data_IF_259296747019
#
_entry.id   IF_259296747019
#
_cell.length_a   1.000
_cell.length_b   1.000
_cell.length_c   1.000
_cell.angle_alpha   90.00
_cell.angle_beta   90.00
_cell.angle_gamma   90.00
#
_symmetry.space_group_name_H-M   'P 1'
#
loop_
_entity.id
_entity.type
_entity.pdbx_description
1 polymer ?
#
# COMPACT_ATOMS: atom_id res chain seq x y z
N UNK A 1 -5.02 27.77 1.54
CA UNK A 1 -6.58 27.54 1.98
C UNK A 1 -7.73 27.74 1.19
N UNK A 2 -8.41 27.02 0.51
CA UNK A 2 -9.56 27.46 -0.48
C UNK A 2 -10.42 26.44 -0.50
N UNK A 3 -11.69 26.58 -0.41
CA UNK A 3 -12.87 25.92 -1.03
C UNK A 3 -12.78 24.83 -1.78
N UNK A 4 -12.10 25.10 -2.65
CA UNK A 4 -11.67 24.68 -4.15
C UNK A 4 -11.30 23.25 -4.10
N UNK A 5 -10.22 23.12 -2.79
CA UNK A 5 -9.44 21.96 -2.62
C UNK A 5 -10.03 21.04 -1.58
N UNK A 6 -11.63 21.71 -1.30
CA UNK A 6 -12.19 20.43 -0.41
C UNK A 6 -12.77 19.18 -0.71
N UNK A 7 -11.94 18.34 -0.04
CA UNK A 7 -13.15 16.92 -0.03
C UNK A 7 -11.59 16.11 -1.53
N UNK A 8 -10.28 16.86 -1.70
CA UNK A 8 -9.29 15.89 -2.01
C UNK A 8 -9.76 14.59 -1.68
N UNK A 9 -9.14 13.72 -2.34
CA UNK A 9 -8.16 12.17 -2.17
C UNK A 9 -7.43 12.34 -2.09
N UNK A 10 -5.89 11.10 -1.64
CA UNK A 10 -5.09 11.29 -1.58
C UNK A 10 -3.72 11.40 -3.02
N UNK A 11 -4.34 11.26 -3.97
CA UNK A 11 -4.19 11.71 -5.63
C UNK A 11 -4.28 13.20 -5.31
N UNK A 12 -5.15 13.92 -5.36
CA UNK A 12 -5.33 15.36 -5.40
C UNK A 12 -5.02 16.22 -4.41
N UNK A 13 -4.84 15.57 -3.24
CA UNK A 13 -3.95 16.11 -2.04
C UNK A 13 -2.18 16.80 -2.48
N UNK A 14 -2.01 15.14 -3.08
CA UNK A 14 -0.27 14.93 -3.62
C UNK A 14 -0.17 15.92 -4.73
N UNK A 15 -0.98 15.98 -5.82
CA UNK A 15 -0.76 17.11 -6.66
C UNK A 15 -0.84 18.82 -6.20
N UNK A 16 -2.09 18.80 -5.13
CA UNK A 16 -1.91 20.37 -4.80
C UNK A 16 -0.64 20.36 -4.23
N UNK A 17 -0.34 19.39 -3.12
CA UNK A 17 1.46 19.56 -2.81
C UNK A 17 2.59 19.43 -3.53
N UNK A 18 2.38 19.01 -4.34
CA UNK A 18 3.35 19.16 -5.53
C UNK A 18 3.48 20.79 -6.35
N UNK A 19 2.19 20.93 -6.26
CA UNK A 19 2.46 22.49 -7.09
C UNK A 19 2.85 23.66 -6.00
N UNK A 20 2.11 23.57 -4.59
CA UNK A 20 2.80 24.39 -3.58
C UNK A 20 4.48 24.03 -2.80
N UNK A 21 5.00 22.86 -3.88
CA UNK A 21 6.34 22.92 -3.75
C UNK A 21 7.05 23.24 -4.42
N UNK A 22 6.49 23.12 -5.94
CA UNK A 22 7.45 24.07 -6.80
C UNK A 22 6.93 25.51 -6.78
N UNK A 23 5.83 25.91 -6.15
CA UNK A 23 5.93 27.42 -5.95
C UNK A 23 6.73 27.97 -5.05
N UNK A 24 6.70 27.05 -3.59
CA UNK A 24 7.77 27.54 -2.70
C UNK A 24 9.02 27.63 -3.21
N UNK A 25 10.05 26.58 -4.14
CA UNK A 25 11.21 26.81 -5.08
C UNK A 25 11.71 27.69 -6.07
N UNK A 26 10.03 28.23 -6.88
CA UNK A 26 10.33 29.40 -7.30
C UNK A 26 10.75 30.45 -6.73
N UNK A 27 10.38 30.73 -5.78
CA UNK A 27 10.53 32.12 -4.47
C UNK A 27 11.65 31.62 -3.27
N UNK A 28 12.04 30.47 -3.21
CA UNK A 28 12.60 30.51 -1.96
C UNK A 28 13.96 29.96 -2.29
N UNK A 29 14.04 28.93 -3.71
CA UNK A 29 15.40 28.00 -3.61
C UNK A 29 14.48 26.65 -3.33
N UNK A 30 15.84 25.85 -4.35
CA UNK A 30 15.47 24.28 -4.16
C UNK A 30 15.19 23.39 -2.31
N UNK A 31 14.33 22.82 -2.37
CA UNK A 31 13.89 22.46 -1.39
C UNK A 31 14.70 20.65 -1.45
N UNK A 32 16.01 20.52 -0.29
CA UNK A 32 16.74 19.50 -0.24
C UNK A 32 15.57 17.83 0.35
N UNK A 33 15.05 18.44 1.15
CA UNK A 33 14.45 17.12 1.75
C UNK A 33 13.17 17.58 2.20
N UNK A 34 11.80 17.22 2.23
CA UNK A 34 10.48 17.12 2.35
C UNK A 34 10.02 16.25 3.36
N UNK A 35 9.80 16.70 4.61
CA UNK A 35 9.04 15.63 5.57
C UNK A 35 7.39 15.15 5.76
N UNK A 36 7.28 13.88 5.57
CA UNK A 36 5.80 14.03 5.96
C UNK A 36 5.45 12.85 7.04
N UNK A 37 4.36 13.03 7.83
CA UNK A 37 4.21 11.58 8.66
C UNK A 37 3.89 10.82 7.68
N UNK A 38 4.38 9.63 8.52
CA UNK A 38 3.94 7.97 7.55
C UNK A 38 2.12 7.77 7.26
N UNK A 39 1.31 8.32 8.22
CA UNK A 39 0.13 8.29 7.90
C UNK A 39 -0.99 9.16 9.10
N UNK A 40 -2.04 9.63 8.34
CA UNK A 40 -2.63 10.17 8.83
C UNK A 40 -3.83 9.56 9.88
N UNK A 41 -4.16 9.60 11.35
CA UNK A 41 -5.13 9.47 12.03
C UNK A 41 -6.65 8.88 11.37
N UNK A 42 -7.13 9.65 10.66
CA UNK A 42 -8.56 10.23 10.35
C UNK A 42 -8.99 9.18 9.12
N UNK A 43 -7.81 9.09 8.00
CA UNK A 43 -7.62 7.93 6.93
C UNK A 43 -7.12 6.68 6.88
N UNK A 44 -5.82 6.60 7.63
CA UNK A 44 -5.06 5.45 8.03
C UNK A 44 -4.07 5.22 6.17
N UNK A 45 -3.82 6.26 5.19
CA UNK A 45 -4.46 5.43 4.03
C UNK A 45 -2.83 5.37 3.99
N UNK A 46 -1.25 6.11 4.25
CA UNK A 46 -0.16 6.47 4.33
C UNK A 46 0.33 6.71 2.61
N UNK A 47 -0.43 6.87 1.94
CA UNK A 47 -0.42 7.49 0.24
C UNK A 47 0.26 8.39 -0.62
N UNK A 48 -0.14 9.52 0.26
CA UNK A 48 0.18 10.77 0.18
C UNK A 48 1.74 11.20 -0.63
N UNK A 49 2.27 10.58 0.64
CA UNK A 49 3.99 10.68 0.65
C UNK A 49 4.67 10.10 -0.19
N UNK A 50 4.21 8.65 -0.81
CA UNK A 50 5.03 8.60 -2.05
C UNK A 50 3.90 8.61 -3.30
N UNK A 51 3.17 9.15 -3.21
CA UNK A 51 2.12 9.84 -4.68
C UNK A 51 3.24 11.01 -4.70
N UNK A 52 3.50 12.39 -3.77
CA UNK A 52 4.31 13.35 -3.98
C UNK A 52 5.44 12.97 -4.61
N UNK A 53 6.21 11.96 -4.03
CA UNK A 53 7.34 11.57 -4.30
C UNK A 53 8.10 11.24 -6.02
N UNK A 54 6.09 10.62 -6.38
CA UNK A 54 5.89 10.21 -8.11
C UNK A 54 5.82 11.49 -8.57
N UNK A 55 5.08 12.19 -8.02
CA UNK A 55 4.66 14.06 -9.36
C UNK A 55 5.80 14.60 -8.89
N UNK A 56 6.75 14.47 -7.97
CA UNK A 56 8.07 15.52 -7.90
C UNK A 56 9.28 14.49 -8.65
N UNK A 57 9.36 13.45 -9.02
CA UNK A 57 10.00 12.50 -9.44
C UNK A 57 11.52 12.39 -8.57
N UNK A 58 11.02 12.11 -7.04
CA UNK A 58 11.99 11.93 -6.01
C UNK A 58 11.88 10.48 -5.68
N UNK A 59 13.18 10.27 -4.80
CA UNK A 59 13.23 9.09 -3.55
C UNK A 59 12.31 9.24 -2.82
N UNK A 60 11.86 8.40 -2.31
CA UNK A 60 10.89 7.69 -0.95
C UNK A 60 11.77 6.80 -0.25
N UNK A 61 11.25 7.12 1.08
CA UNK A 61 11.75 6.08 2.37
C UNK A 61 10.29 6.63 3.40
N UNK A 62 9.75 5.53 3.62
CA UNK A 62 8.57 5.22 4.82
C UNK A 62 8.87 4.55 6.35
N UNK A 63 8.24 5.53 7.28
CA UNK A 63 8.79 4.75 8.38
C UNK A 63 10.05 5.06 8.75
N UNK A 64 10.65 6.14 8.71
CA UNK A 64 11.72 7.15 8.98
C UNK A 64 11.61 6.96 10.55
N UNK A 65 12.80 6.43 11.46
CA UNK A 65 12.71 6.28 12.88
C UNK A 65 13.88 6.69 13.14
N UNK A 66 15.13 6.87 12.35
CA UNK A 66 16.44 7.85 12.35
C UNK A 66 16.59 8.15 11.25
N UNK A 67 17.43 9.75 11.34
CA UNK A 67 17.68 10.49 10.13
C UNK A 67 19.16 10.98 10.67
N UNK A 68 20.08 10.85 9.67
CA UNK A 68 21.66 11.24 9.56
C UNK A 68 21.94 11.74 8.17
N UNK A 69 22.08 13.19 8.55
CA UNK A 69 22.37 14.07 6.75
C UNK A 69 23.97 13.71 6.75
N UNK A 70 24.08 13.36 5.37
CA UNK A 70 24.95 12.92 4.96
C UNK A 70 25.54 14.55 3.81
N UNK A 71 25.85 15.61 4.72
CA UNK A 71 26.42 16.92 3.40
C UNK A 71 27.06 15.93 2.47
N UNK A 72 28.13 15.58 2.60
CA UNK A 72 29.51 15.19 1.98
C UNK A 72 29.21 14.23 0.82
N UNK A 73 28.11 13.47 0.88
CA UNK A 73 28.07 12.60 -0.02
C UNK A 73 26.33 13.12 -1.14
N UNK A 74 25.73 14.39 -0.47
CA UNK A 74 24.32 14.87 -1.15
C UNK A 74 23.35 13.47 -0.16
N UNK A 75 23.14 12.91 0.77
CA UNK A 75 22.05 12.05 1.27
C UNK A 75 22.01 12.08 2.38
N UNK A 76 21.23 11.22 3.01
CA UNK A 76 20.54 11.27 4.15
C UNK A 76 20.42 9.68 4.40
N UNK A 77 21.09 8.29 5.31
CA UNK A 77 21.05 7.49 6.53
C UNK A 77 19.50 7.82 7.27
N UNK A 78 18.74 6.68 6.66
CA UNK A 78 17.27 6.42 7.22
C UNK A 78 17.67 4.95 8.19
N UNK A 79 17.04 4.62 8.92
CA UNK A 79 16.42 3.64 9.74
C UNK A 79 14.85 3.62 10.22
N UNK A 80 14.40 2.73 9.23
CA UNK A 80 12.90 2.81 8.80
C UNK A 80 12.34 1.50 9.47
N UNK A 81 11.34 1.73 10.12
CA UNK A 81 10.34 0.67 10.77
C UNK A 81 9.18 0.12 9.94
N UNK A 82 9.01 -1.01 9.19
CA UNK A 82 8.30 -1.61 8.57
C UNK A 82 7.18 -2.58 9.49
N UNK A 83 6.77 -2.88 8.50
CA UNK A 83 5.44 -4.18 8.83
C UNK A 83 6.21 -4.71 9.60
N UNK A 84 7.35 -6.09 9.45
CA UNK A 84 7.86 -6.97 10.58
C UNK A 84 9.84 -6.50 10.40
N UNK A 85 9.89 -5.80 9.67
CA UNK A 85 11.29 -5.83 9.63
C UNK A 85 11.90 -3.97 9.74
N UNK A 86 13.01 -3.93 10.50
CA UNK A 86 13.55 -2.52 10.60
C UNK A 86 14.80 -2.96 9.22
N UNK A 87 14.72 -1.40 8.78
CA UNK A 87 15.83 -1.31 7.30
C UNK A 87 16.59 -0.49 7.63
N UNK A 88 17.81 -0.52 6.73
CA UNK A 88 18.77 0.88 7.05
C UNK A 88 18.92 1.20 5.67
N UNK A 89 18.90 2.62 5.29
CA UNK A 89 19.00 2.51 3.84
C UNK A 89 19.67 4.08 3.78
N UNK A 90 20.46 4.13 2.83
CA UNK A 90 21.10 5.48 1.85
C UNK A 90 20.04 6.36 1.29
N UNK A 91 19.27 7.35 1.27
CA UNK A 91 18.93 7.91 0.00
C UNK A 91 19.77 9.31 -0.50
N UNK A 92 19.62 9.34 -1.71
CA UNK A 92 19.79 10.70 -2.67
C UNK A 92 18.77 11.61 -2.34
N UNK A 93 19.47 13.17 -2.22
CA UNK A 93 18.71 13.98 -1.99
C UNK A 93 18.51 14.95 -3.04
N UNK A 94 17.83 15.16 -3.60
CA UNK A 94 16.43 15.72 -2.66
C UNK A 94 15.70 14.38 -3.04
N UNK A 95 15.20 14.51 -1.48
CA UNK A 95 14.03 13.56 -1.30
C UNK A 95 12.96 13.54 -0.59
N UNK A 96 11.79 12.84 -0.35
CA UNK A 96 10.83 12.68 -0.20
C UNK A 96 10.94 11.84 1.21
N UNK A 97 10.48 12.20 2.94
CA UNK A 97 10.80 11.19 3.62
C UNK A 97 9.58 11.06 4.72
N UNK A 98 8.58 9.84 4.79
CA UNK A 98 7.49 9.88 6.08
C UNK A 98 8.35 9.01 7.50
N UNK A 99 7.92 10.56 8.12
CA UNK A 99 8.17 9.91 9.47
C UNK A 99 7.42 9.10 10.61
N UNK A 100 8.06 8.00 11.05
CA UNK A 100 7.10 7.05 11.95
C UNK A 100 6.91 7.61 13.50
N UNK A 101 6.20 7.13 14.30
CA UNK A 101 6.14 7.93 15.65
C UNK A 101 7.50 7.85 16.07
N UNK A 102 7.96 9.14 17.34
CA UNK A 102 9.25 9.01 17.90
C UNK A 102 10.26 9.11 16.50
N UNK A 103 10.35 9.58 15.48
CA UNK A 103 11.45 9.78 15.01
C UNK A 103 12.12 11.12 15.88
N UNK A 104 11.33 11.99 16.75
CA UNK A 104 12.05 12.87 17.71
C UNK A 104 11.62 12.59 19.00
N UNK A 105 11.75 13.05 20.23
CA UNK A 105 11.21 13.54 21.12
C UNK A 105 10.31 14.40 21.42
N UNK A 106 8.79 14.25 21.78
CA UNK A 106 8.30 15.01 21.44
C UNK A 106 8.41 16.20 21.84
N UNK A 107 8.36 17.78 21.52
CA UNK A 107 8.96 18.66 22.16
C UNK A 107 7.21 19.78 22.21
N UNK A 108 6.68 19.08 23.27
CA UNK A 108 5.73 20.21 23.63
C UNK A 108 6.06 21.61 24.63
N UNK A 109 6.28 22.89 23.57
CA UNK A 109 6.24 24.02 24.95
C UNK A 109 5.23 24.55 25.18
N UNK A 110 5.29 23.72 27.08
CA UNK A 110 4.06 23.97 27.48
C UNK A 110 3.71 25.44 28.33
N UNK A 111 4.94 26.12 28.35
CA UNK A 111 5.34 27.39 28.86
C UNK A 111 4.43 28.33 28.09
N UNK A 112 3.03 29.21 27.86
CA UNK A 112 2.16 29.91 27.44
C UNK A 112 3.35 31.13 27.09
N UNK A 113 4.38 31.90 27.35
CA UNK A 113 5.27 32.77 27.52
C UNK A 113 6.53 32.78 26.59
N UNK A 114 6.58 30.88 26.27
CA UNK A 114 7.30 30.84 24.78
C UNK A 114 6.34 30.78 23.32
N UNK A 115 4.96 30.70 23.50
CA UNK A 115 4.37 30.53 22.56
C UNK A 115 4.70 31.95 21.78
N UNK A 116 4.98 31.80 20.20
CA UNK A 116 4.81 32.88 19.51
C UNK A 116 3.68 33.41 19.34
N UNK A 117 3.16 34.54 19.77
CA UNK A 117 2.40 35.62 19.52
C UNK A 117 1.61 35.28 17.75
N UNK A 118 0.42 34.97 17.47
CA UNK A 118 0.04 35.19 16.18
C UNK A 118 0.15 36.27 15.61
N UNK A 119 1.41 36.68 14.88
CA UNK A 119 1.64 37.81 14.33
C UNK A 119 1.82 37.70 12.60
N UNK A 120 0.78 39.02 12.18
CA UNK A 120 0.11 38.87 11.04
C UNK A 120 0.95 38.10 9.96
N UNK A 121 1.97 37.88 9.39
CA UNK A 121 2.65 37.58 7.99
C UNK A 121 3.83 36.72 8.65
N UNK A 122 3.31 35.61 9.47
CA UNK A 122 4.61 34.35 8.66
C UNK A 122 3.84 33.17 8.30
N UNK A 123 2.51 32.93 8.82
CA UNK A 123 2.01 31.92 8.21
C UNK A 123 1.23 32.52 6.65
N UNK A 124 2.05 32.06 5.15
CA UNK A 124 1.69 32.67 4.30
C UNK A 124 0.49 31.44 3.96
N UNK A 125 -0.99 32.16 3.28
CA UNK A 125 -2.16 31.27 3.10
C UNK A 125 -2.04 31.29 1.29
N UNK A 126 -1.56 29.97 0.60
CA UNK A 126 -1.74 30.02 -0.64
C UNK A 126 -2.99 29.87 -1.12
N UNK A 127 -3.65 30.00 -1.96
CA UNK A 127 -5.13 30.22 -2.27
C UNK A 127 -5.00 29.00 -3.74
N UNK A 128 -6.40 28.50 -3.67
CA UNK A 128 -6.36 27.55 -5.42
C UNK A 128 -5.94 28.35 -6.68
N UNK A 129 -6.07 29.45 -6.84
CA UNK A 129 -5.95 30.38 -7.88
C UNK A 129 -4.25 30.56 -8.36
N UNK A 130 -3.33 30.43 -6.93
CA UNK A 130 -1.90 30.36 -6.59
C UNK A 130 -1.20 29.37 -6.98
N UNK A 131 -2.02 28.29 -6.91
CA UNK A 131 -1.13 26.85 -7.00
C UNK A 131 -1.25 26.70 -8.85
N UNK A 132 -1.83 26.99 -9.49
CA UNK A 132 -1.97 27.22 -10.79
C UNK A 132 -3.40 27.02 -11.50
N UNK A 133 -3.81 25.99 -12.83
CA UNK A 133 -5.19 25.82 -13.03
C UNK A 133 -5.07 24.66 -12.94
N UNK A 134 -6.22 24.33 -11.96
CA UNK A 134 -6.72 23.55 -11.38
C UNK A 134 -6.78 22.13 -12.66
N UNK A 135 -8.04 21.12 -12.13
CA UNK A 135 -9.01 21.10 -11.15
C UNK A 135 -8.11 20.81 -9.88
N UNK A 136 -8.96 21.21 -8.82
CA UNK A 136 -8.67 20.46 -7.48
C UNK A 136 -9.83 19.98 -6.86
N UNK A 137 -9.22 19.63 -5.48
CA UNK A 137 -10.12 19.09 -4.71
C UNK A 137 -11.00 17.75 -5.05
N UNK A 138 -12.05 17.68 -4.46
CA UNK A 138 -13.23 16.47 -5.28
C UNK A 138 -13.14 16.85 -7.32
N UNK A 139 -12.93 17.76 -7.45
CA UNK A 139 -12.59 17.84 -8.66
C UNK A 139 -11.57 17.52 -9.46
N UNK A 140 -10.54 17.48 -8.96
CA UNK A 140 -9.34 16.55 -9.05
C UNK A 140 -9.40 15.20 -8.68
N UNK A 141 -10.08 14.99 -7.76
CA UNK A 141 -9.88 13.25 -7.04
C UNK A 141 -10.91 12.49 -8.25
N UNK A 142 -9.67 11.03 -8.63
CA UNK A 142 -10.74 9.75 -9.22
C UNK A 142 -11.75 9.26 -8.46
N UNK A 143 -11.53 9.31 -6.99
CA UNK A 143 -12.08 8.07 -5.91
C UNK A 143 -13.04 9.05 -5.22
N UNK A 144 -14.04 8.78 -4.75
CA UNK A 144 -15.53 8.90 -3.92
C UNK A 144 -15.89 8.25 -3.18
N UNK A 145 -16.13 8.77 -2.11
CA UNK A 145 -16.72 7.67 -1.16
C UNK A 145 -18.37 7.75 -0.91
N UNK A 146 -18.94 6.73 -1.22
CA UNK A 146 -20.27 6.33 -1.36
C UNK A 146 -20.67 5.97 -0.54
N UNK A 147 -21.96 4.88 -0.50
CA UNK A 147 -22.49 3.96 0.68
C UNK A 147 -21.68 3.87 1.92
N UNK A 148 -22.14 4.18 2.83
CA UNK A 148 -21.80 3.38 4.24
C UNK A 148 -22.65 2.39 4.82
N UNK A 149 -22.12 1.25 5.36
CA UNK A 149 -22.65 0.31 5.89
C UNK A 149 -22.25 -0.02 7.19
N UNK A 150 -23.44 0.07 8.47
CA UNK A 150 -22.46 -0.60 9.38
C UNK A 150 -21.96 -2.49 9.51
N UNK A 151 -20.72 -2.24 9.81
CA UNK A 151 -20.00 -3.80 10.11
C UNK A 151 -20.37 -4.48 11.21
N UNK A 152 -21.07 -5.01 11.59
CA UNK A 152 -21.17 -6.12 12.74
C UNK A 152 -19.78 -6.82 12.91
N UNK A 153 -19.17 -6.66 13.58
CA UNK A 153 -18.40 -7.91 13.88
C UNK A 153 -18.76 -8.37 15.23
N UNK A 154 -19.08 -9.38 14.88
CA UNK A 154 -20.03 -9.96 16.35
C UNK A 154 -18.74 -10.79 17.04
N UNK A 155 -18.41 -10.30 17.76
CA UNK A 155 -17.68 -10.92 18.86
C UNK A 155 -18.14 -11.45 20.01
N UNK A 156 -17.38 -12.82 20.10
CA UNK A 156 -17.99 -14.15 21.01
C UNK A 156 -18.14 -13.31 22.38
N UNK A 157 -17.62 -12.53 22.58
CA UNK A 157 -17.84 -12.03 23.80
C UNK A 157 -17.52 -12.93 25.35
N UNK A 158 -16.97 -13.97 25.08
CA UNK A 158 -16.67 -15.00 25.86
C UNK A 158 -15.92 -14.42 27.51
N UNK A 159 -16.25 -14.22 28.13
CA UNK A 159 -15.97 -14.46 29.79
C UNK A 159 -15.43 -15.70 30.36
N UNK A 160 -14.10 -15.79 30.51
CA UNK A 160 -13.55 -16.78 31.44
C UNK A 160 -13.36 -16.45 33.24
N UNK A 161 -14.41 -17.53 33.71
CA UNK A 161 -13.95 -17.36 35.01
C UNK A 161 -13.54 -18.80 35.52
N UNK A 162 -13.09 -18.69 36.99
CA UNK A 162 -12.39 -19.81 37.04
C UNK A 162 -10.10 -18.80 37.58
N UNK A 163 -9.59 -19.92 38.04
CA UNK A 163 -7.77 -19.79 38.54
C UNK A 163 -7.89 -19.51 37.06
N UNK A 164 -6.80 -18.69 37.26
CA UNK A 164 -6.17 -18.30 35.88
C UNK A 164 -4.83 -19.25 35.22
N UNK A 165 -4.26 -20.01 35.88
CA UNK A 165 -4.12 -21.26 34.51
C UNK A 165 -4.83 -22.01 33.80
N UNK A 166 -6.32 -21.96 34.10
CA UNK A 166 -7.20 -22.88 33.17
C UNK A 166 -7.60 -21.69 32.38
N UNK A 167 -8.07 -20.63 32.82
CA UNK A 167 -8.39 -19.73 31.63
C UNK A 167 -7.20 -19.22 30.82
N UNK A 168 -5.65 -19.43 30.97
CA UNK A 168 -4.94 -18.79 29.92
C UNK A 168 -4.73 -20.48 29.43
N UNK A 169 -5.41 -22.03 29.77
CA UNK A 169 -5.68 -22.49 29.33
C UNK A 169 -6.88 -23.19 28.21
N UNK A 170 -7.44 -22.63 28.60
CA UNK A 170 -8.35 -22.48 27.48
C UNK A 170 -8.52 -21.30 26.36
N UNK A 171 -7.99 -19.92 26.43
CA UNK A 171 -7.36 -18.92 25.93
C UNK A 171 -6.28 -19.76 24.98
N UNK A 172 -5.30 -20.79 25.31
CA UNK A 172 -4.48 -21.12 24.42
C UNK A 172 -5.17 -22.19 23.53
N UNK A 173 -6.18 -23.36 23.90
CA UNK A 173 -7.03 -24.05 23.18
C UNK A 173 -7.72 -23.69 22.11
N UNK A 174 -8.37 -22.58 22.50
CA UNK A 174 -9.25 -21.69 21.85
C UNK A 174 -8.22 -21.14 20.12
N UNK A 175 -7.02 -20.63 20.45
CA UNK A 175 -6.26 -19.76 19.66
C UNK A 175 -5.66 -21.29 18.82
N UNK A 176 -5.03 -22.42 19.10
CA UNK A 176 -4.75 -23.85 18.69
C UNK A 176 -6.11 -23.73 17.41
N UNK A 177 -6.88 -24.08 18.13
CA UNK A 177 -7.96 -24.66 17.42
C UNK A 177 -8.82 -23.36 16.36
N UNK A 178 -7.99 -22.57 16.34
CA UNK A 178 -8.15 -21.65 15.38
C UNK A 178 -7.34 -21.49 14.91
N UNK A 179 -5.98 -22.12 14.68
CA UNK A 179 -5.08 -21.89 13.92
C UNK A 179 -3.92 -20.73 14.08
N UNK A 180 -4.50 -20.48 15.53
CA UNK A 180 -3.23 -19.34 15.77
C UNK A 180 -2.25 -19.07 16.33
N UNK A 181 -2.11 -20.30 17.39
CA UNK A 181 -0.44 -20.99 18.14
C UNK A 181 -0.05 -20.96 16.77
N UNK A 182 1.33 -20.98 16.56
CA UNK A 182 2.93 -21.70 15.85
C UNK A 182 3.85 -22.15 17.19
N UNK A 183 4.17 -23.26 17.44
CA UNK A 183 5.56 -23.10 18.03
C UNK A 183 6.23 -23.10 16.62
N UNK A 184 7.72 -23.03 16.76
CA UNK A 184 8.35 -23.16 15.90
C UNK A 184 8.96 -24.49 15.38
N UNK A 185 8.24 -24.69 14.55
CA UNK A 185 9.28 -26.25 13.78
C UNK A 185 9.23 -26.03 12.78
N UNK A 186 11.24 -26.25 12.52
CA UNK A 186 11.65 -26.33 11.01
C UNK A 186 11.44 -27.43 10.10
N UNK A 187 10.86 -26.54 9.10
CA UNK A 187 10.15 -27.52 7.68
C UNK A 187 9.07 -27.65 7.51
N UNK A 188 8.36 -27.31 6.37
CA UNK A 188 7.08 -27.74 5.61
C UNK A 188 5.74 -26.64 6.06
N UNK A 189 5.06 -26.86 4.64
CA UNK A 189 3.30 -26.34 4.62
C UNK A 189 2.77 -25.19 5.26
N UNK A 190 2.95 -24.30 4.38
CA UNK A 190 1.82 -23.03 5.06
C UNK A 190 0.54 -23.31 5.82
N UNK A 191 0.28 -21.97 6.94
CA UNK A 191 -0.85 -21.61 7.20
C UNK A 191 -1.90 -22.60 6.87
N UNK A 192 -2.67 -23.55 7.48
CA UNK A 192 -3.84 -23.59 7.39
C UNK A 192 -4.84 -22.92 8.06
N UNK A 193 -5.60 -21.81 7.19
CA UNK A 193 -6.69 -20.39 8.09
C UNK A 193 -7.37 -21.84 9.02
N UNK A 194 -8.21 -21.50 9.86
CA UNK A 194 -9.35 -22.17 10.09
C UNK A 194 -9.82 -22.50 8.46
N UNK A 195 -10.56 -23.58 8.08
CA UNK A 195 -11.49 -23.49 7.23
C UNK A 195 -13.00 -23.18 7.42
N UNK A 196 -13.44 -21.95 7.41
CA UNK A 196 -14.76 -21.13 6.99
C UNK A 196 -14.41 -21.48 5.29
N UNK A 197 -15.04 -22.37 5.05
CA UNK A 197 -15.36 -22.65 3.55
C UNK A 197 -15.88 -21.93 2.81
N UNK A 198 -14.93 -20.68 2.65
CA UNK A 198 -14.55 -19.75 1.71
C UNK A 198 -14.84 -20.11 0.25
N UNK A 199 -14.98 -21.34 -0.35
CA UNK A 199 -15.27 -21.60 -1.82
C UNK A 199 -13.94 -21.62 -2.24
N UNK A 200 -13.61 -22.24 -3.43
CA UNK A 200 -12.44 -22.23 -4.69
C UNK A 200 -12.57 -20.84 -5.55
N UNK A 201 -11.14 -20.62 -6.08
CA UNK A 201 -10.97 -19.89 -6.79
C UNK A 201 -11.47 -20.58 -7.88
N UNK A 202 -12.19 -19.43 -8.30
CA UNK A 202 -12.99 -20.22 -9.91
C UNK A 202 -11.85 -20.46 -11.32
N UNK A 203 -12.62 -21.02 -12.32
CA UNK A 203 -11.84 -21.30 -13.46
C UNK A 203 -11.82 -19.95 -14.19
N UNK A 204 -10.58 -20.20 -14.89
CA UNK A 204 -10.43 -19.06 -16.21
C UNK A 204 -11.60 -18.88 -16.94
N UNK A 205 -12.06 -17.22 -16.78
CA UNK A 205 -13.06 -17.42 -17.82
C UNK A 205 -12.71 -17.24 -19.16
N UNK A 206 -13.78 -17.84 -20.37
CA UNK A 206 -13.11 -18.17 -21.46
C UNK A 206 -13.84 -16.77 -22.33
N UNK A 207 -13.71 -15.72 -21.92
CA UNK A 207 -14.02 -14.13 -22.81
C UNK A 207 -13.27 -13.66 -22.81
N UNK A 208 -13.23 -12.78 -23.29
CA UNK A 208 -12.07 -11.55 -23.72
C UNK A 208 -12.42 -10.68 -22.54
N UNK A 209 -12.56 -10.41 -21.78
CA UNK A 209 -13.02 -9.43 -20.52
C UNK A 209 -11.63 -8.75 -19.87
N UNK A 210 -11.40 -8.08 -19.23
CA UNK A 210 -10.69 -7.39 -18.42
C UNK A 210 -9.56 -7.78 -17.86
N UNK A 211 -8.84 -7.41 -17.74
CA UNK A 211 -7.29 -7.74 -17.06
C UNK A 211 -7.33 -7.17 -15.58
N UNK A 212 -7.57 -7.91 -14.21
CA UNK A 212 -7.29 -7.76 -13.09
C UNK A 212 -5.79 -7.91 -12.71
N UNK A 213 -5.22 -7.03 -12.55
CA UNK A 213 -3.86 -7.03 -11.94
C UNK A 213 -3.53 -7.29 -10.49
N UNK A 214 -2.56 -7.87 -10.08
CA UNK A 214 -1.96 -8.02 -8.57
C UNK A 214 -0.71 -8.15 -8.58
N UNK A 215 -0.23 -7.24 -7.84
CA UNK A 215 1.68 -6.33 -7.72
C UNK A 215 1.81 -7.59 -6.41
N UNK A 216 2.40 -8.75 -6.84
CA UNK A 216 3.05 -9.85 -5.63
C UNK A 216 4.46 -9.11 -5.35
N UNK A 217 4.31 -8.23 -3.83
CA UNK A 217 5.15 -8.29 -3.00
C UNK A 217 5.99 -9.65 -2.48
N UNK A 218 7.75 -9.24 -2.68
CA UNK A 218 8.71 -10.15 -2.56
C UNK A 218 8.71 -10.83 -0.88
N UNK A 219 8.83 -12.03 -0.80
CA UNK A 219 8.71 -12.80 1.00
C UNK A 219 6.99 -12.71 1.34
N UNK A 220 6.01 -12.33 0.36
CA UNK A 220 4.63 -12.88 0.96
C UNK A 220 3.61 -13.12 0.36
N UNK A 221 4.26 -14.46 0.34
CA UNK A 221 3.34 -15.37 -0.90
C UNK A 221 2.08 -15.59 -0.09
N UNK A 222 2.03 -15.23 1.10
CA UNK A 222 0.43 -15.82 1.81
C UNK A 222 -0.25 -14.56 1.25
N UNK A 223 0.24 -13.04 1.09
CA UNK A 223 -0.41 -12.24 0.58
C UNK A 223 -0.46 -12.15 -0.69
N UNK A 224 0.03 -12.55 -1.40
CA UNK A 224 0.20 -12.73 -3.08
C UNK A 224 -1.17 -13.61 -3.41
N UNK A 225 -0.94 -14.66 -2.41
CA UNK A 225 -2.60 -15.84 -2.85
C UNK A 225 -3.38 -15.56 -2.48
N UNK A 226 -4.06 -14.38 -1.71
CA UNK A 226 -5.43 -14.03 -1.35
C UNK A 226 -5.31 -12.79 -2.22
N UNK A 227 -4.73 -12.04 -2.68
CA UNK A 227 -4.77 -11.02 -3.67
C UNK A 227 -5.47 -12.06 -4.94
N UNK A 228 -4.92 -12.75 -5.17
CA UNK A 228 -4.78 -13.46 -6.45
C UNK A 228 -5.61 -14.18 -6.78
N UNK A 229 -6.33 -14.88 -5.60
CA UNK A 229 -7.81 -15.31 -5.81
C UNK A 229 -9.02 -14.66 -5.33
N UNK A 230 -8.92 -13.20 -4.72
CA UNK A 230 -9.82 -12.08 -4.77
C UNK A 230 -10.05 -11.64 -6.40
N UNK A 231 -8.88 -11.29 -7.06
CA UNK A 231 -8.42 -11.27 -8.41
C UNK A 231 -9.38 -12.43 -9.62
N UNK A 232 -9.17 -13.05 -8.98
CA UNK A 232 -10.21 -14.45 -9.89
C UNK A 232 -11.64 -14.01 -10.10
N UNK A 233 -11.97 -14.22 -8.51
CA UNK A 233 -13.60 -13.46 -8.65
C UNK A 233 -13.70 -12.31 -8.61
N UNK A 234 -13.27 -11.37 -8.96
CA UNK A 234 -13.56 -10.13 -10.20
C UNK A 234 -13.11 -10.33 -11.54
N UNK A 235 -12.01 -10.99 -11.59
CA UNK A 235 -12.11 -11.46 -13.18
C UNK A 235 -13.40 -12.56 -13.64
N UNK A 236 -13.50 -13.25 -12.91
CA UNK A 236 -14.61 -14.18 -13.37
C UNK A 236 -16.36 -13.53 -13.78
N UNK A 237 -16.66 -12.52 -12.69
CA UNK A 237 -18.08 -11.74 -12.85
C UNK A 237 -17.53 -10.92 -14.12
N UNK A 238 -16.51 -10.31 -14.07
CA UNK A 238 -16.41 -9.81 -15.59
C UNK A 238 -15.78 -10.38 -17.22
N UNK A 239 -15.93 -11.67 -16.85
CA UNK A 239 -15.75 -12.62 -17.87
C UNK A 239 -14.16 -12.32 -18.62
N UNK A 240 -13.26 -11.52 -17.47
CA UNK A 240 -11.87 -11.68 -17.96
C UNK A 240 -10.85 -12.39 -17.57
N UNK A 241 -10.01 -11.96 -17.05
CA UNK A 241 -7.90 -12.76 -16.49
C UNK A 241 -7.63 -11.83 -15.48
N UNK A 242 -6.42 -12.91 -14.97
CA UNK A 242 -5.58 -12.67 -14.25
C UNK A 242 -4.52 -11.94 -13.70
N UNK A 243 -3.82 -10.76 -13.97
CA UNK A 243 -2.29 -11.00 -14.61
C UNK A 243 -1.56 -10.96 -13.01
N UNK A 244 -0.41 -11.90 -12.81
CA UNK A 244 0.14 -11.93 -11.10
C UNK A 244 1.22 -10.99 -11.67
N UNK A 245 1.60 -10.09 -11.14
CA UNK A 245 3.06 -8.79 -11.63
C UNK A 245 4.43 -9.38 -10.88
N UNK A 246 5.56 -8.75 -10.91
CA UNK A 246 6.20 -8.87 -9.90
C UNK A 246 7.60 -9.16 -10.37
N UNK A 247 8.73 -9.12 -9.15
CA UNK A 247 9.95 -9.53 -9.39
C UNK A 247 9.98 -11.20 -8.59
N UNK A 248 11.12 -12.19 -9.03
CA UNK A 248 10.79 -13.39 -8.81
C UNK A 248 9.68 -14.24 -8.55
N UNK A 249 8.67 -14.25 -9.19
CA UNK A 249 7.76 -14.82 -9.64
C UNK A 249 7.85 -16.60 -9.72
N UNK A 250 8.99 -16.58 -10.51
CA UNK A 250 9.75 -17.76 -10.61
C UNK A 250 9.98 -18.76 -9.75
N UNK A 251 10.15 -18.54 -7.96
CA UNK A 251 10.36 -18.93 -7.07
C UNK A 251 8.85 -19.46 -6.03
N UNK A 252 7.78 -19.07 -6.96
CA UNK A 252 6.52 -19.67 -6.35
C UNK A 252 6.34 -20.35 -7.33
N UNK A 253 6.20 -20.73 -8.76
CA UNK A 253 6.77 -21.72 -9.48
C UNK A 253 4.84 -21.72 -10.42
N UNK A 254 4.90 -21.38 -11.78
CA UNK A 254 4.09 -21.25 -12.64
C UNK A 254 2.73 -22.06 -12.28
N UNK A 255 2.82 -23.12 -12.18
CA UNK A 255 1.88 -24.25 -11.16
C UNK A 255 0.74 -23.83 -10.42
N UNK A 256 1.79 -23.36 -9.22
CA UNK A 256 1.46 -22.58 -7.83
C UNK A 256 0.23 -21.11 -8.16
N UNK A 257 1.22 -20.53 -8.89
CA UNK A 257 0.34 -19.54 -9.52
C UNK A 257 -1.04 -19.57 -10.33
N UNK A 258 -0.56 -20.39 -11.04
CA UNK A 258 -2.09 -21.02 -11.53
C UNK A 258 -3.20 -21.41 -10.62
N UNK A 259 -3.06 -22.32 -9.83
CA UNK A 259 -3.73 -22.86 -8.62
C UNK A 259 -4.44 -21.70 -7.86
N UNK A 260 -3.72 -20.63 -7.55
CA UNK A 260 -4.36 -19.27 -7.20
C UNK A 260 -5.18 -18.95 -7.39
N UNK A 261 -5.25 -18.49 -9.03
CA UNK A 261 -6.05 -17.74 -9.73
C UNK A 261 -5.50 -17.07 -11.06
N UNK A 262 -3.90 -17.01 -11.44
CA UNK A 262 -2.95 -16.17 -12.08
C UNK A 262 -3.33 -17.13 -13.54
N UNK A 263 -3.40 -16.09 -14.56
CA UNK A 263 -3.82 -16.40 -15.92
C UNK A 263 -2.55 -15.91 -16.71
N UNK A 264 -2.13 -14.78 -16.40
CA UNK A 264 -0.63 -14.38 -16.95
C UNK A 264 0.11 -14.21 -15.62
N UNK A 265 1.53 -14.35 -16.10
CA UNK A 265 2.69 -13.74 -15.14
C UNK A 265 3.58 -12.93 -15.80
N UNK A 266 3.50 -11.67 -15.37
CA UNK A 266 4.40 -10.87 -15.75
C UNK A 266 5.69 -10.44 -15.23
N UNK A 267 6.95 -11.05 -15.39
CA UNK A 267 8.07 -11.24 -14.68
C UNK A 267 8.83 -9.87 -14.71
N UNK A 268 8.85 -9.11 -13.68
CA UNK A 268 10.39 -8.01 -13.68
C UNK A 268 11.41 -8.14 -13.24
N UNK A 269 12.16 -8.42 -14.65
CA UNK A 269 13.44 -8.54 -14.85
C UNK A 269 14.71 -7.52 -14.49
N UNK A 270 14.99 -7.43 -13.86
CA UNK A 270 16.28 -7.06 -13.58
C UNK A 270 17.64 -6.77 -14.66
N UNK A 271 17.91 -5.67 -15.26
CA UNK A 271 18.96 -6.00 -16.11
C UNK A 271 20.48 -5.31 -15.06
N UNK A 272 21.63 -6.29 -15.18
CA UNK A 272 22.97 -6.17 -14.27
C UNK A 272 22.58 -5.95 -12.93
N UNK A 273 21.24 -6.11 -12.12
CA UNK A 273 21.81 -5.71 -10.78
C UNK A 273 21.23 -7.01 -10.14
N UNK A 274 21.41 -7.39 -8.78
CA UNK A 274 20.99 -8.14 -8.17
C UNK A 274 19.46 -7.92 -7.82
N UNK A 275 18.73 -9.07 -7.64
CA UNK A 275 17.16 -8.70 -7.30
C UNK A 275 17.32 -8.19 -5.92
N UNK A 276 18.09 -8.76 -4.91
CA UNK A 276 17.99 -8.11 -3.14
C UNK A 276 17.71 -6.83 -3.61
N UNK A 277 18.92 -5.88 -4.22
CA UNK A 277 18.72 -4.49 -4.20
C UNK A 277 17.76 -3.51 -5.28
N UNK A 278 16.60 -4.06 -5.68
CA UNK A 278 15.78 -3.76 -6.22
C UNK A 278 15.35 -3.06 -4.95
N UNK A 279 14.58 -1.68 -4.77
CA UNK A 279 13.46 -0.88 -3.81
C UNK A 279 12.14 -1.07 -4.98
N UNK A 280 11.18 -0.22 -4.15
CA UNK A 280 9.70 -0.21 -4.08
C UNK A 280 9.35 0.90 -5.55
N UNK A 281 10.39 1.71 -5.83
CA UNK A 281 10.26 3.02 -6.72
C UNK A 281 10.75 2.21 -8.02
N UNK A 282 11.54 1.30 -7.73
CA UNK A 282 11.99 0.22 -9.05
C UNK A 282 10.63 -0.57 -9.72
N UNK A 283 10.11 -1.33 -8.76
CA UNK A 283 8.87 -1.78 -8.86
C UNK A 283 7.79 -0.87 -9.24
N UNK A 284 7.81 0.22 -8.66
CA UNK A 284 6.21 1.17 -9.38
C UNK A 284 6.67 1.35 -10.67
N UNK A 285 7.80 2.07 -11.13
CA UNK A 285 8.18 2.19 -12.20
C UNK A 285 7.82 1.13 -13.42
N UNK A 286 8.21 -0.21 -12.89
CA UNK A 286 8.14 -0.91 -14.25
C UNK A 286 6.72 -1.50 -14.20
N UNK A 287 6.24 -1.71 -13.05
CA UNK A 287 4.33 -1.82 -12.88
C UNK A 287 3.62 -0.60 -13.81
N UNK A 288 3.71 0.51 -13.27
CA UNK A 288 3.03 1.67 -14.24
C UNK A 288 3.57 1.66 -15.83
N UNK A 289 4.60 1.28 -16.00
CA UNK A 289 4.99 1.35 -17.33
C UNK A 289 4.06 0.20 -18.11
N UNK A 290 4.29 -0.92 -17.58
CA UNK A 290 3.23 -1.71 -17.76
C UNK A 290 1.72 -1.97 -17.69
N UNK A 291 1.12 -1.31 -16.74
CA UNK A 291 0.01 -0.43 -16.95
C UNK A 291 -0.24 -0.06 -17.65
N UNK A 292 0.32 1.39 -17.71
CA UNK A 292 0.14 2.23 -19.14
C UNK A 292 -0.32 1.64 -20.65
N UNK A 293 0.65 0.53 -20.80
CA UNK A 293 0.28 -0.39 -21.82
C UNK A 293 -0.53 -1.51 -22.20
N UNK A 294 -1.04 -2.19 -20.53
CA UNK A 294 -2.00 -3.16 -20.66
C UNK A 294 -3.45 -2.61 -20.20
N UNK A 295 -3.24 -1.15 -19.72
CA UNK A 295 -4.61 -0.76 -19.35
C UNK A 295 -5.45 -1.78 -18.61
N UNK A 296 -4.82 -2.22 -17.15
CA UNK A 296 -5.45 -3.06 -16.63
C UNK A 296 -6.92 -2.42 -15.68
N UNK A 297 -7.91 -3.44 -15.66
CA UNK A 297 -9.29 -2.85 -15.20
C UNK A 297 -8.99 -2.43 -13.77
N UNK A 298 -8.27 -3.34 -12.99
CA UNK A 298 -7.90 -2.53 -11.44
C UNK A 298 -6.31 -3.27 -11.32
N UNK A 299 -5.93 -2.68 -10.38
CA UNK A 299 -4.28 -3.04 -10.09
C UNK A 299 -4.60 -3.29 -8.03
N UNK A 300 -4.70 -4.29 -8.21
CA UNK A 300 -4.44 -5.05 -6.30
C UNK A 300 -3.43 -4.80 -5.72
N UNK A 301 -2.74 -4.68 -5.00
CA UNK A 301 -1.52 -4.50 -4.18
C UNK A 301 -1.78 -4.56 -2.65
N UNK A 302 -0.91 -5.47 -1.74
CA UNK A 302 -0.82 -5.35 -0.44
C UNK A 302 -0.80 -3.66 0.46
N UNK A 303 -1.65 -3.79 1.43
CA UNK A 303 -1.59 -2.69 2.69
C UNK A 303 -0.51 -2.56 3.35
N UNK A 304 0.81 -2.91 3.22
CA UNK A 304 2.18 -3.33 3.65
C UNK A 304 2.37 -1.79 3.53
N UNK A 305 3.62 -1.39 4.12
CA UNK A 305 4.71 -0.24 3.98
C UNK A 305 5.10 -0.38 2.37
N UNK A 306 5.83 -1.34 1.90
CA UNK A 306 6.23 -1.58 0.47
C UNK A 306 4.69 -1.16 -0.52
N UNK A 307 3.65 -2.21 -0.36
CA UNK A 307 2.65 -2.24 -1.13
C UNK A 307 1.91 -0.93 -1.14
N UNK A 308 1.63 0.18 -0.10
CA UNK A 308 1.39 1.64 0.02
C UNK A 308 2.67 2.01 -1.29
N UNK A 309 3.69 2.50 -0.34
CA UNK A 309 4.69 2.60 -1.81
C UNK A 309 4.50 2.34 -3.08
N UNK A 310 4.15 1.28 -3.43
CA UNK A 310 4.32 0.80 -4.88
C UNK A 310 2.95 1.41 -5.45
N UNK A 311 1.87 0.75 -4.96
CA UNK A 311 0.96 1.18 -5.12
C UNK A 311 0.38 2.69 -5.26
N UNK A 312 0.65 3.78 -4.57
CA UNK A 312 0.77 5.08 -4.44
C UNK A 312 1.50 5.43 -5.69
N UNK A 313 2.85 4.89 -6.11
CA UNK A 313 3.45 5.72 -7.42
C UNK A 313 2.82 5.09 -8.64
N UNK A 314 2.18 3.98 -8.63
CA UNK A 314 1.36 3.71 -9.94
C UNK A 314 0.40 4.22 -9.74
N UNK A 315 -0.29 4.60 -8.48
CA UNK A 315 -1.81 5.44 -9.21
C UNK A 315 -1.16 6.71 -9.54
N UNK A 316 0.13 7.43 -8.74
CA UNK A 316 0.05 8.74 -9.07
C UNK A 316 0.89 9.10 -10.86
N UNK A 317 1.34 7.96 -11.13
CA UNK A 317 2.02 7.74 -12.48
C UNK A 317 0.89 7.82 -13.64
N UNK A 318 0.05 6.89 -13.04
CA UNK A 318 -0.97 6.49 -14.08
C UNK A 318 -2.16 7.82 -14.39
N UNK A 319 -1.98 8.96 -13.08
CA UNK A 319 -3.34 9.72 -12.69
C UNK A 319 -4.48 8.89 -12.30
N UNK A 320 -4.41 7.71 -11.64
CA UNK A 320 -5.94 6.62 -11.46
C UNK A 320 -5.78 6.98 -9.95
N UNK A 321 -7.41 6.54 -9.73
CA UNK A 321 -7.89 6.78 -8.14
C UNK A 321 -7.09 5.59 -7.17
N UNK A 322 -6.68 5.60 -6.20
CA UNK A 322 -6.65 4.29 -5.25
C UNK A 322 -7.41 4.48 -3.97
N UNK A 323 -7.95 3.35 -3.68
CA UNK A 323 -8.80 3.16 -2.29
C UNK A 323 -7.49 2.49 -1.30
N UNK A 324 -7.17 3.09 -0.24
CA UNK A 324 -6.55 3.22 1.45
C UNK A 324 -7.12 1.52 1.55
N UNK A 325 -6.32 0.52 2.24
CA UNK A 325 -6.76 -0.09 3.46
C UNK A 325 -8.50 -0.93 2.68
N UNK A 326 -8.54 -1.23 1.36
CA UNK A 326 -9.82 -2.27 1.55
C UNK A 326 -9.65 -3.17 2.15
N UNK A 327 -10.88 -3.78 2.05
CA UNK A 327 -11.12 -5.06 3.45
C UNK A 327 -12.48 -5.73 2.32
N UNK A 328 -12.62 -5.36 1.03
CA UNK A 328 -13.55 -6.30 0.15
C UNK A 328 -13.28 -5.36 -1.03
N UNK A 329 -14.33 -6.59 -1.98
CA UNK A 329 -14.42 -5.76 -3.47
C UNK A 329 -15.78 -6.28 -3.83
N UNK A 330 -16.34 -5.29 -4.58
CA UNK A 330 -17.67 -5.81 -5.38
C UNK A 330 -17.55 -5.17 -6.62
N UNK A 331 -18.17 -5.73 -8.15
CA UNK A 331 -18.29 -5.23 -9.05
C UNK A 331 -19.75 -4.05 -9.12
N UNK A 332 -19.85 -3.02 -9.30
CA UNK A 332 -20.97 -2.35 -9.28
C UNK A 332 -20.97 -1.88 -10.97
N UNK A 333 -21.79 -2.04 -11.75
CA UNK A 333 -22.12 -1.08 -13.15
C UNK A 333 -20.30 -1.33 -14.15
N UNK A 334 -20.33 -2.72 -14.06
CA UNK A 334 -18.89 -2.89 -14.65
C UNK A 334 -17.44 -2.36 -14.05
N UNK A 335 -17.95 -1.22 -12.77
CA UNK A 335 -16.72 -0.78 -12.20
C UNK A 335 -16.33 -1.38 -10.56
N UNK A 336 -15.02 -0.89 -9.84
CA UNK A 336 -14.56 -1.87 -9.18
C UNK A 336 -15.12 -0.93 -7.88
N UNK A 337 -15.85 -1.51 -6.88
CA UNK A 337 -16.16 -1.08 -5.79
C UNK A 337 -15.38 -1.55 -4.63
N UNK A 338 -14.09 -0.79 -4.31
CA UNK A 338 -13.34 -1.36 -3.05
C UNK A 338 -14.14 -0.91 -1.28
N UNK A 339 -14.14 -1.69 -0.64
CA UNK A 339 -14.88 -1.73 0.83
C UNK A 339 -13.55 -1.20 1.91
N UNK A 340 -13.80 0.05 2.54
CA UNK A 340 -12.86 0.43 3.22
C UNK A 340 -13.27 0.77 4.64
N UNK A 341 -12.75 0.34 6.06
CA UNK A 341 -12.95 0.81 6.74
C UNK A 341 -13.35 2.40 7.75
N UNK A 342 -14.27 2.87 8.13
CA UNK A 342 -14.50 4.17 8.38
C UNK A 342 -14.29 4.04 9.78
N UNK A 343 -14.29 4.99 10.67
CA UNK A 343 -14.73 5.60 11.66
C UNK A 343 -14.26 4.53 12.89
N UNK A 344 -12.97 4.10 13.40
CA UNK A 344 -12.56 3.00 14.19
C UNK A 344 -12.91 1.72 13.62
N UNK A 345 -13.47 1.39 12.46
CA UNK A 345 -13.37 0.10 11.82
C UNK A 345 -15.06 -0.22 12.18
N UNK A 346 -16.03 0.30 12.91
CA UNK A 346 -17.57 -0.29 13.18
C UNK A 346 -18.54 0.32 12.00
N UNK A 347 -17.95 0.83 10.89
CA UNK A 347 -18.23 1.76 9.65
C UNK A 347 -17.70 1.06 8.52
N UNK A 348 -17.68 0.55 7.66
CA UNK A 348 -17.16 0.45 6.21
C UNK A 348 -17.95 1.35 4.69
N UNK A 349 -17.25 2.39 4.18
CA UNK A 349 -17.88 2.91 3.04
C UNK A 349 -17.56 2.48 2.31
N UNK A 350 -17.91 1.89 0.90
CA UNK A 350 -18.05 1.73 -0.42
C UNK A 350 -17.14 3.06 -1.07
N UNK A 351 -15.66 2.63 -1.66
CA UNK A 351 -15.41 3.57 -2.24
C UNK A 351 -15.22 3.47 -4.32
N UNK A 352 -15.40 4.41 -4.56
CA UNK A 352 -15.76 4.12 -6.03
C UNK A 352 -14.66 5.04 -6.63
N UNK A 353 -13.98 4.73 -7.97
CA UNK A 353 -12.91 5.42 -8.49
C UNK A 353 -13.68 5.24 -10.09
N UNK A 354 -13.32 6.56 -10.67
CA UNK A 354 -13.57 7.15 -12.19
C UNK A 354 -12.52 7.36 -12.95
N UNK A 355 -11.33 6.89 -12.74
CA UNK A 355 -9.80 6.57 -13.72
C UNK A 355 -10.41 5.05 -14.49
N UNK A 356 -9.99 4.96 -15.54
CA UNK A 356 -10.14 4.16 -16.39
C UNK A 356 -9.31 2.36 -15.30
N UNK A 357 -7.91 2.36 -15.10
CA UNK A 357 -7.35 1.46 -14.19
C UNK A 357 -8.10 2.05 -12.66
N UNK A 358 -8.19 1.44 -11.67
CA UNK A 358 -8.47 1.48 -10.48
C UNK A 358 -7.57 0.90 -9.68
N UNK A 359 -7.28 1.18 -8.51
CA UNK A 359 -6.19 0.67 -7.86
C UNK A 359 -6.88 0.73 -6.47
N UNK A 360 -6.33 -0.41 -5.44
CA UNK A 360 -6.69 -0.60 -4.69
C UNK A 360 -5.18 -0.89 -3.55
N UNK A 361 -5.10 -0.28 -2.70
CA UNK A 361 -4.27 -1.30 -1.14
C UNK A 361 -5.36 -1.96 -0.45
N UNK A 362 -5.05 -3.65 0.10
CA UNK A 362 -5.68 -4.16 0.66
C UNK A 362 -5.00 -4.91 1.66
N UNK A 363 -5.70 -4.71 2.76
CA UNK A 363 -5.38 -4.50 4.45
C UNK A 363 -4.94 -6.27 4.66
N UNK A 364 -3.97 -6.21 5.36
CA UNK A 364 -3.02 -7.85 5.07
C UNK A 364 -3.89 -9.02 5.95
N UNK A 365 -4.57 -9.56 5.19
CA UNK A 365 -5.18 -10.98 6.05
C UNK A 365 -6.58 -11.07 5.97
N UNK A 366 -7.30 -10.01 5.75
CA UNK A 366 -8.32 -9.73 6.34
C UNK A 366 -9.42 -10.38 4.63
N UNK A 367 -8.76 -11.00 3.13
CA UNK A 367 -9.32 -11.13 2.27
C UNK A 367 -9.24 -12.89 2.68
N UNK A 368 -10.50 -13.52 1.96
CA UNK A 368 -10.11 -14.97 2.54
C UNK A 368 -9.22 -15.92 1.43
N UNK A 369 -8.69 -16.86 2.40
CA UNK A 369 -7.84 -17.82 1.36
C UNK A 369 -8.83 -18.65 0.61
N UNK A 370 -8.89 -18.76 -0.67
CA UNK A 370 -9.68 -19.70 -1.55
C UNK A 370 -9.23 -20.70 -1.67
N UNK A 371 -9.76 -22.39 -1.95
CA UNK A 371 -9.11 -23.66 -1.96
C UNK A 371 -8.43 -23.54 -3.61
N UNK A 372 -7.62 -23.72 -3.69
CA UNK A 372 -6.50 -23.86 -5.10
C UNK A 372 -7.67 -24.46 -5.86
N UNK A 373 -7.41 -23.73 -7.34
CA UNK A 373 -8.11 -24.79 -8.38
C UNK A 373 -6.95 -25.67 -9.28
N UNK A 374 -7.40 -26.27 -10.04
CA UNK A 374 -6.85 -27.39 -11.08
C UNK A 374 -5.89 -26.13 -11.77
N UNK A 375 -4.82 -25.92 -11.98
CA UNK A 375 -4.37 -24.90 -12.55
C UNK A 375 -4.25 -25.63 -13.99
N UNK A 376 -4.46 -24.02 -14.97
CA UNK A 376 -4.81 -24.26 -15.76
C UNK A 376 -3.60 -23.96 -17.24
N UNK A 377 -3.13 -23.57 -18.25
CA UNK A 377 -2.00 -23.40 -18.98
C UNK A 377 -1.83 -21.40 -18.57
N UNK A 378 -1.19 -20.58 -18.22
CA UNK A 378 -0.47 -19.43 -18.06
C UNK A 378 -0.16 -19.07 -19.37
N UNK A 379 0.07 -18.03 -19.46
CA UNK A 379 0.88 -16.42 -20.65
C UNK A 379 2.11 -16.21 -19.72
N UNK A 380 3.35 -16.65 -19.91
CA UNK A 380 4.22 -15.78 -19.37
C UNK A 380 4.78 -14.72 -20.32
N UNK A 381 5.11 -13.64 -19.53
CA UNK A 381 5.32 -12.54 -20.23
C UNK A 381 6.65 -11.58 -19.13
N UNK A 382 7.91 -11.32 -19.65
CA UNK A 382 8.81 -10.57 -19.49
C UNK A 382 8.89 -9.44 -19.58
N UNK A 383 9.33 -8.35 -18.50
CA UNK A 383 9.08 -6.73 -18.86
C UNK A 383 10.39 -6.54 -17.49
N UNK A 384 11.17 -5.34 -18.50
CA UNK A 384 12.58 -5.47 -18.11
C UNK A 384 12.21 -4.28 -16.98
N UNK A 385 13.12 -4.16 -16.01
CA UNK A 385 12.89 -3.40 -14.69
C UNK A 385 14.01 -2.24 -14.52
N UNK A 386 14.07 -1.06 -14.77
CA UNK A 386 15.25 0.49 -14.50
C UNK A 386 15.12 0.27 -12.92
N UNK A 387 16.55 0.09 -12.62
CA UNK A 387 17.19 0.37 -11.69
C UNK A 387 17.85 2.20 -11.17
N UNK A 388 16.84 3.04 -10.21
CA UNK A 388 17.15 3.97 -10.20
C UNK A 388 18.47 4.73 -9.56
N UNK A 389 18.52 3.17 -8.71
CA UNK A 389 20.17 3.23 -7.73
C UNK A 389 19.48 4.96 -6.71
N UNK A 390 18.97 5.42 -6.74
CA UNK A 390 18.49 6.34 -5.42
C UNK A 390 18.49 6.13 -4.24
N UNK A 391 17.98 5.31 -3.96
CA UNK A 391 18.04 4.42 -2.54
C UNK A 391 18.65 2.80 -2.85
N UNK A 392 19.31 2.73 -1.53
CA UNK A 392 20.19 1.99 -1.54
C UNK A 392 20.09 1.27 -0.16
N UNK A 393 19.30 -0.09 -0.47
CA UNK A 393 19.45 -0.42 1.12
C UNK A 393 20.71 -1.34 1.64
N UNK A 394 21.04 -0.49 2.97
CA UNK A 394 22.58 -1.36 3.45
C UNK A 394 22.56 -2.26 4.51
N UNK A 395 21.26 -2.46 4.93
CA UNK A 395 20.71 -4.07 6.21
C UNK A 395 19.15 -4.02 6.23
N UNK A 396 18.89 -5.65 6.35
CA UNK A 396 17.46 -5.89 6.57
C UNK A 396 17.70 -6.50 7.81
N UNK A 397 17.23 -6.56 8.83
CA UNK A 397 16.20 -7.55 10.25
C UNK A 397 15.14 -7.49 10.55
N UNK A 398 14.45 -9.05 11.02
CA UNK A 398 13.43 -8.73 11.46
C UNK A 398 13.14 -8.71 12.51
N UNK A 399 12.27 -7.34 12.72
CA UNK A 399 11.72 -7.06 14.09
C UNK A 399 10.91 -7.60 15.05
N UNK A 400 10.78 -8.32 15.69
CA UNK A 400 10.02 -9.33 16.46
C UNK A 400 9.80 -8.61 17.78
N UNK A 401 10.18 -7.39 18.18
CA UNK A 401 10.28 -6.72 19.76
C UNK A 401 8.56 -6.19 19.60
N UNK A 402 8.31 -6.77 20.99
CA UNK A 402 6.86 -6.86 21.48
C UNK A 402 6.36 -5.32 21.79
N UNK A 403 7.72 -4.52 21.73
CA UNK A 403 7.25 -3.28 22.44
C UNK A 403 6.71 -1.81 21.15
N UNK A 404 6.54 -2.65 20.15
CA UNK A 404 5.87 -2.19 18.75
C UNK A 404 4.62 -2.95 18.50
N UNK A 405 3.69 -3.86 18.88
CA UNK A 405 2.55 -4.45 19.21
C UNK A 405 1.87 -3.26 19.88
#
# INVERSE_FOLDING_TARGET
SDPQLAGADTLATAQALAAALRRLEADGGPVDLILCGRNSVDADTGQVGPELAQLLDLPFRTGVKRLDLDEAHHSVRVGCELDDLWEEATVALPAVLSAAERLIDPCKITDPARWVPDDDGRIVVVDADALGPGPWGAAASPTRVGRTRAEALPRAGRILDGPVDEQVAEVVAALVARGLHREPAAGTAGFGAPSLDVGAVPPTASGDGPTVAVVAEPGRDRLTRELTGAAAVLAAQLGGRVALVGSGLDRLGVTTCASWGADVLVHLDVAHHRADEVVEEDVAGAVAGWAAEVAPWAVLVGGTAWGREVGSRVAAALGAGLTGDAVGFEVDDGRLVAWKPAFGGAVVAAIHCSSPTQLATVRVGVLPRLSARRAGAVIEERRPMAVRGRVRVTGRRTEDSVDVL
#
